data_IF_103778311311
#
_entry.id   IF_103778311311
#
_cell.length_a   1.000
_cell.length_b   1.000
_cell.length_c   1.000
_cell.angle_alpha   90.00
_cell.angle_beta   90.00
_cell.angle_gamma   90.00
#
_symmetry.space_group_name_H-M   'P 1'
#
loop_
_entity.id
_entity.type
_entity.pdbx_description
1 polymer ?
#
# COMPACT_ATOMS: atom_id res chain seq x y z
N UNK A 1 -4.82 15.83 6.88
CA UNK A 1 -3.58 15.09 6.40
C UNK A 1 -3.08 14.40 8.42
N UNK A 2 -3.23 13.42 8.15
CA UNK A 2 -2.04 12.38 9.13
C UNK A 2 -0.68 12.47 9.23
N UNK A 3 0.12 12.41 9.36
CA UNK A 3 1.73 12.20 8.92
C UNK A 3 2.47 11.51 10.43
N UNK A 4 3.24 10.84 9.89
CA UNK A 4 4.29 10.04 10.52
C UNK A 4 6.02 10.92 10.49
N UNK A 5 6.29 11.24 11.80
CA UNK A 5 7.86 11.92 11.58
C UNK A 5 8.85 10.73 11.66
N UNK A 6 9.45 10.69 11.03
CA UNK A 6 10.58 9.74 10.53
C UNK A 6 11.98 10.23 11.86
N UNK A 7 12.51 8.88 12.00
CA UNK A 7 13.74 9.15 12.91
C UNK A 7 14.46 10.82 12.73
N UNK A 8 14.47 11.19 11.23
CA UNK A 8 15.54 12.43 11.26
C UNK A 8 14.55 13.90 11.46
N UNK A 9 13.13 13.51 11.62
CA UNK A 9 11.91 14.57 11.98
C UNK A 9 11.23 15.14 10.73
N UNK A 10 11.80 14.21 9.81
CA UNK A 10 10.90 14.74 8.34
C UNK A 10 9.35 13.92 8.57
N UNK A 11 8.11 14.41 8.52
CA UNK A 11 7.09 13.94 8.30
C UNK A 11 7.14 13.59 7.02
N UNK A 12 6.55 12.37 7.31
CA UNK A 12 5.80 11.48 5.56
C UNK A 12 4.18 11.65 5.96
N UNK A 13 4.11 12.08 4.77
CA UNK A 13 2.35 12.28 4.86
C UNK A 13 1.63 10.74 4.36
N UNK A 14 0.33 10.44 4.86
CA UNK A 14 -0.74 9.09 5.10
C UNK A 14 -1.54 9.83 4.12
N UNK A 15 -1.44 8.28 3.11
CA UNK A 15 -2.88 8.69 2.05
C UNK A 15 -4.31 9.55 2.33
N UNK A 16 -4.82 10.04 1.35
CA UNK A 16 -6.08 10.71 2.08
C UNK A 16 -7.11 9.57 2.13
N UNK A 17 -8.30 10.21 2.64
CA UNK A 17 -9.59 9.65 2.71
C UNK A 17 -9.90 9.03 1.18
N UNK A 18 -10.66 7.95 0.41
CA UNK A 18 -10.74 7.82 -0.30
C UNK A 18 -12.13 8.02 -0.79
N UNK A 19 -12.22 8.70 -1.82
CA UNK A 19 -13.94 8.87 -2.43
C UNK A 19 -14.88 8.16 -3.33
N UNK A 20 -13.83 7.17 -3.94
CA UNK A 20 -14.56 6.20 -4.67
C UNK A 20 -14.59 4.41 -4.44
N UNK A 21 -15.14 3.54 -4.69
CA UNK A 21 -14.32 2.27 -4.47
C UNK A 21 -14.76 1.59 -5.43
N UNK A 22 -13.59 1.01 -5.99
CA UNK A 22 -13.97 -0.24 -7.07
C UNK A 22 -13.37 -1.81 -6.28
N UNK A 23 -14.19 -2.31 -7.47
CA UNK A 23 -14.19 -4.09 -7.03
C UNK A 23 -13.38 -4.54 -8.17
N UNK A 24 -12.51 -5.61 -7.84
CA UNK A 24 -12.19 -6.68 -8.77
C UNK A 24 -12.83 -7.82 -9.66
N UNK A 25 -14.01 -7.46 -8.92
CA UNK A 25 -14.66 -8.30 -9.19
C UNK A 25 -15.50 -8.70 -10.54
N UNK A 26 -15.02 -9.73 -12.11
CA UNK A 26 -15.66 -9.50 -13.38
C UNK A 26 -14.75 -8.13 -13.85
N UNK A 27 -13.63 -7.49 -13.54
CA UNK A 27 -13.32 -6.37 -13.25
C UNK A 27 -12.18 -6.72 -15.11
N UNK A 28 -12.01 -8.25 -14.76
CA UNK A 28 -10.86 -8.36 -16.66
C UNK A 28 -9.28 -8.14 -15.37
N UNK A 29 -8.65 -8.58 -16.41
CA UNK A 29 -6.95 -8.54 -15.84
C UNK A 29 -6.47 -7.10 -15.19
N UNK A 30 -7.43 -6.00 -15.96
CA UNK A 30 -6.70 -4.77 -15.50
C UNK A 30 -7.95 -4.32 -15.06
N UNK A 31 -7.96 -3.03 -13.75
CA UNK A 31 -9.25 -1.94 -13.26
C UNK A 31 -8.91 -1.02 -13.24
N UNK A 32 -8.97 0.43 -13.67
CA UNK A 32 -8.43 1.34 -13.74
C UNK A 32 -9.32 2.09 -12.61
N UNK A 33 -8.89 3.25 -12.13
CA UNK A 33 -9.50 4.39 -11.24
C UNK A 33 -9.62 5.39 -11.73
N UNK A 34 -9.80 6.31 -10.86
CA UNK A 34 -10.19 7.70 -11.74
C UNK A 34 -8.56 8.84 -11.28
N UNK A 35 -8.83 9.62 -10.61
CA UNK A 35 -8.09 10.73 -10.74
C UNK A 35 -7.85 11.64 -9.28
N UNK A 36 -9.15 10.65 -8.55
CA UNK A 36 -9.11 11.48 -7.25
C UNK A 36 -9.06 10.11 -6.56
N UNK A 37 -8.64 10.09 -4.70
CA UNK A 37 -8.59 9.00 -4.21
C UNK A 37 -9.32 8.18 -4.07
N UNK A 38 -9.15 7.11 -4.56
CA UNK A 38 -9.74 5.90 -4.67
C UNK A 38 -9.69 4.83 -3.40
N UNK A 39 -10.83 3.84 -3.33
CA UNK A 39 -10.15 2.46 -2.82
C UNK A 39 -10.21 0.99 -3.80
N UNK A 40 -9.54 0.48 -3.74
CA UNK A 40 -9.70 -1.18 -4.58
C UNK A 40 -9.40 -2.30 -3.72
N UNK A 41 -10.98 -2.76 -4.34
CA UNK A 41 -10.93 -4.17 -3.65
C UNK A 41 -10.59 -5.37 -4.65
N UNK A 42 -9.36 -6.13 -4.37
CA UNK A 42 -8.81 -7.41 -5.18
C UNK A 42 -9.10 -8.60 -4.14
N UNK A 43 -10.35 -8.89 -4.63
CA UNK A 43 -11.07 -10.85 -4.14
C UNK A 43 -9.90 -11.33 -4.66
N UNK A 44 -9.48 -12.71 -3.16
CA UNK A 44 -8.66 -13.30 -3.12
C UNK A 44 -8.57 -14.42 -4.63
N UNK A 45 -9.65 -14.86 -5.34
CA UNK A 45 -9.98 -15.51 -6.09
C UNK A 45 -9.93 -14.91 -7.74
N UNK A 46 -9.22 -13.24 -7.47
CA UNK A 46 -9.45 -12.70 -8.83
C UNK A 46 -7.44 -12.78 -9.10
N UNK A 47 -7.29 -12.67 -10.49
CA UNK A 47 -6.00 -12.11 -10.89
C UNK A 47 -6.20 -10.85 -11.41
N UNK A 48 -5.80 -9.63 -11.37
CA UNK A 48 -5.61 -8.29 -11.45
C UNK A 48 -4.70 -7.44 -11.31
N UNK A 49 -4.33 -6.61 -12.23
CA UNK A 49 -3.96 -5.26 -11.75
C UNK A 49 -4.45 -3.71 -12.02
N UNK A 50 -4.35 -3.57 -10.28
CA UNK A 50 -5.10 -2.11 -10.33
C UNK A 50 -4.05 -0.85 -10.61
N UNK A 51 -4.66 -0.06 -11.48
CA UNK A 51 -4.04 1.14 -12.05
C UNK A 51 -4.85 2.58 -11.30
N UNK A 52 -4.49 3.06 -9.97
CA UNK A 52 -5.12 4.01 -9.43
C UNK A 52 -5.53 5.34 -10.21
N UNK A 53 -4.11 5.72 -10.69
CA UNK A 53 -4.25 7.06 -11.62
C UNK A 53 -3.41 7.99 -11.17
N UNK A 54 -4.30 9.12 -10.87
CA UNK A 54 -3.95 10.72 -9.77
C UNK A 54 -4.62 10.28 -8.39
N UNK A 55 -3.94 11.01 -7.24
CA UNK A 55 -4.83 11.07 -6.11
C UNK A 55 -4.07 9.98 -5.02
N UNK A 56 -4.48 9.87 -3.82
CA UNK A 56 -4.11 9.00 -2.53
C UNK A 56 -5.01 7.70 -3.28
N UNK A 57 -4.52 6.86 -3.48
CA UNK A 57 -5.50 5.57 -3.72
C UNK A 57 -4.81 4.50 -2.50
N UNK A 58 -5.90 3.63 -2.39
CA UNK A 58 -5.76 2.37 -1.21
C UNK A 58 -6.33 1.14 -2.17
N UNK A 59 -5.34 0.72 -1.90
CA UNK A 59 -5.20 -1.20 -2.37
C UNK A 59 -5.44 -2.44 -1.50
N UNK A 60 -6.42 -2.80 -1.49
CA UNK A 60 -6.84 -3.77 -0.60
C UNK A 60 -6.42 -5.48 -1.41
N UNK A 61 -5.26 -5.99 -1.36
CA UNK A 61 -5.16 -7.04 -1.88
C UNK A 61 -5.26 -8.43 -1.22
N UNK A 62 -6.11 -9.12 -1.55
CA UNK A 62 -6.22 -10.34 -1.11
C UNK A 62 -6.38 -11.62 -1.67
N UNK A 63 -5.30 -11.44 -2.68
CA UNK A 63 -5.44 -12.75 -3.46
C UNK A 63 -3.64 -12.33 -3.98
N UNK A 64 -2.94 -13.36 -4.04
CA UNK A 64 -1.61 -13.27 -4.45
C UNK A 64 -1.26 -12.99 -5.94
N UNK A 65 -2.56 -13.35 -6.37
CA UNK A 65 -2.63 -12.48 -8.52
C UNK A 65 -2.94 -11.12 -8.53
N UNK A 66 -3.19 -10.55 -7.28
CA UNK A 66 -3.38 -9.22 -7.33
C UNK A 66 -1.97 -8.38 -7.16
N UNK A 67 -1.97 -7.27 -8.25
CA UNK A 67 -0.97 -6.21 -8.44
C UNK A 67 -1.38 -5.01 -8.82
N UNK A 68 -0.43 -3.99 -7.96
CA UNK A 68 -0.81 -3.00 -8.22
C UNK A 68 0.30 -1.94 -9.06
N UNK A 69 -0.33 -0.67 -10.06
CA UNK A 69 0.83 -0.09 -10.63
C UNK A 69 0.20 0.97 -10.33
N UNK A 70 1.57 2.11 -10.25
CA UNK A 70 1.56 3.49 -10.04
C UNK A 70 2.31 4.53 -10.74
N UNK A 71 2.03 5.13 -11.11
CA UNK A 71 2.97 6.21 -11.55
C UNK A 71 3.76 7.44 -10.74
N UNK A 72 4.97 7.37 -10.98
CA UNK A 72 5.84 8.82 -10.27
C UNK A 72 5.23 10.05 -9.94
N UNK A 73 4.81 10.09 -8.27
CA UNK A 73 4.02 11.25 -8.37
C UNK A 73 2.80 11.67 -8.39
N UNK A 74 1.97 10.30 -8.55
CA UNK A 74 0.72 10.37 -9.13
C UNK A 74 -0.25 10.49 -7.65
N UNK A 75 0.17 9.99 -6.61
CA UNK A 75 -0.51 10.29 -5.30
C UNK A 75 0.77 10.15 -3.97
N UNK A 76 -0.11 9.62 -2.65
CA UNK A 76 0.66 8.79 -1.68
C UNK A 76 -0.32 7.95 -1.49
N UNK A 77 0.35 6.76 -1.86
CA UNK A 77 -0.62 5.43 -2.16
C UNK A 77 -0.19 4.02 -1.30
N UNK A 78 -1.23 3.47 -1.09
CA UNK A 78 -1.28 2.96 0.25
C UNK A 78 -1.67 1.22 0.09
N UNK A 79 -0.65 0.09 -0.24
CA UNK A 79 -0.96 -0.92 -0.13
C UNK A 79 -1.65 -1.49 1.05
N UNK A 80 -2.79 -2.54 1.28
CA UNK A 80 -2.87 -3.24 2.60
C UNK A 80 -3.56 -4.38 2.20
N UNK A 81 -2.63 -5.57 2.94
CA UNK A 81 -2.51 -6.95 2.68
C UNK A 81 -2.88 -7.66 3.72
N UNK A 82 -2.55 -8.64 4.05
CA UNK A 82 -2.84 -9.77 5.49
C UNK A 82 -1.18 -10.97 4.53
N UNK A 83 -1.18 -10.87 4.17
CA UNK A 83 0.39 -11.59 2.71
C UNK A 83 1.20 -10.97 3.35
N UNK A 84 2.59 -11.76 3.14
CA UNK A 84 4.13 -10.70 3.51
C UNK A 84 4.08 -10.29 1.82
N UNK A 85 4.44 -9.13 2.16
CA UNK A 85 4.61 -8.50 0.33
C UNK A 85 6.03 -7.18 0.45
N UNK A 86 6.35 -6.86 -0.56
CA UNK A 86 7.23 -5.92 -1.04
C UNK A 86 6.09 -4.73 -2.12
N UNK A 87 6.82 -3.83 -1.57
CA UNK A 87 5.87 -2.50 -2.34
C UNK A 87 6.80 -2.51 -3.84
N UNK A 88 5.51 -2.43 -4.79
CA UNK A 88 6.20 -1.72 -5.86
C UNK A 88 6.57 -0.83 -5.97
N UNK A 89 7.19 0.13 -7.47
CA UNK A 89 7.76 1.14 -7.49
C UNK A 89 6.27 2.11 -7.34
N UNK A 90 6.68 3.59 -6.79
CA UNK A 90 5.56 4.46 -6.81
C UNK A 90 4.63 4.16 -5.84
N UNK A 91 4.74 3.41 -4.82
CA UNK A 91 3.31 3.06 -4.00
C UNK A 91 4.34 3.42 -2.43
N UNK A 92 3.99 4.62 -1.65
CA UNK A 92 4.45 4.92 -0.20
C UNK A 92 4.31 4.06 0.55
N UNK A 93 3.21 3.21 1.03
CA UNK A 93 2.59 2.99 2.47
C UNK A 93 2.42 1.19 1.83
N UNK A 94 2.59 0.55 2.97
CA UNK A 94 2.42 -0.42 2.96
C UNK A 94 1.55 -1.27 4.53
N UNK A 95 0.45 -1.80 4.87
CA UNK A 95 -0.44 -2.54 6.23
C UNK A 95 -0.41 -3.73 6.04
N UNK A 96 0.12 -4.48 6.55
CA UNK A 96 0.11 -5.79 6.54
C UNK A 96 -0.41 -6.45 7.95
N UNK A 97 -1.57 -6.95 8.01
CA UNK A 97 -2.64 -7.21 9.02
C UNK A 97 -2.57 -8.81 9.46
N UNK A 98 -1.94 -9.54 9.18
CA UNK A 98 -1.38 -10.85 9.80
C UNK A 98 0.10 -10.94 10.12
N UNK A 99 0.37 -12.08 11.51
CA UNK A 99 1.35 -12.19 12.13
C UNK A 99 2.17 -13.02 11.08
N UNK A 100 3.64 -13.05 11.46
CA UNK A 100 4.35 -13.99 10.78
C UNK A 100 5.21 -13.46 9.33
N UNK A 101 4.59 -12.62 8.73
CA UNK A 101 4.97 -12.03 7.10
C UNK A 101 6.12 -11.38 7.06
N UNK A 102 6.65 -10.93 6.07
CA UNK A 102 7.50 -9.79 5.53
C UNK A 102 7.18 -8.54 5.17
N UNK A 103 7.13 -7.56 5.52
CA UNK A 103 6.85 -6.18 4.98
C UNK A 103 7.86 -5.47 4.75
N UNK A 104 8.13 -5.35 3.57
CA UNK A 104 9.52 -4.75 2.75
C UNK A 104 8.87 -3.78 1.49
N UNK A 105 9.35 -2.31 2.14
CA UNK A 105 9.45 -1.28 1.29
C UNK A 105 10.27 -1.30 -0.21
N UNK A 106 10.14 0.01 -0.30
CA UNK A 106 11.46 0.01 -2.07
C UNK A 106 11.89 1.27 -1.97
N UNK A 107 12.45 2.45 -3.05
CA UNK A 107 13.23 3.08 -2.40
C UNK A 107 12.95 4.36 -2.45
N UNK A 108 11.61 4.65 -2.05
CA UNK A 108 11.41 5.97 -1.34
C UNK A 108 11.02 5.84 0.13
N UNK A 109 10.72 6.94 0.47
CA UNK A 109 10.22 7.04 1.90
C UNK A 109 9.12 6.37 2.23
N UNK A 110 9.30 5.31 3.20
CA UNK A 110 7.64 4.74 3.27
C UNK A 110 7.31 4.37 4.47
N UNK A 111 5.81 4.37 4.78
CA UNK A 111 5.17 4.04 6.00
C UNK A 111 4.73 2.49 6.26
N UNK A 112 5.88 1.91 6.72
CA UNK A 112 5.20 0.21 7.12
C UNK A 112 4.80 -0.20 7.79
N UNK A 113 3.49 -0.36 8.41
CA UNK A 113 2.68 -0.56 9.69
C UNK A 113 2.34 -1.94 9.31
N UNK A 114 2.43 -3.14 10.56
CA UNK A 114 2.42 -4.39 11.07
C UNK A 114 1.44 -4.27 11.89
N UNK A 115 0.23 -4.95 12.01
CA UNK A 115 -0.97 -4.74 12.59
C UNK A 115 -0.95 -5.45 13.54
N UNK A 116 -0.02 -6.88 13.56
CA UNK A 116 -0.23 -7.99 14.48
C UNK A 116 0.63 -8.97 15.08
N UNK A 117 1.28 -9.05 16.11
CA UNK A 117 2.49 -9.95 15.82
C UNK A 117 4.22 -9.40 15.56
N UNK A 118 4.64 -10.45 16.10
CA UNK A 118 6.15 -10.08 14.76
C UNK A 118 6.53 -10.30 13.11
N UNK A 119 6.61 -8.86 12.70
CA UNK A 119 6.70 -9.20 11.13
C UNK A 119 8.50 -8.57 10.92
N UNK A 120 8.98 -9.30 9.82
CA UNK A 120 10.18 -9.05 9.44
C UNK A 120 9.72 -7.63 8.40
N UNK A 121 10.32 -6.51 9.36
CA UNK A 121 10.12 -5.07 8.46
C UNK A 121 11.37 -4.78 8.09
N UNK A 122 11.52 -4.73 6.58
CA UNK A 122 12.66 -3.42 5.92
C UNK A 122 11.88 -2.24 5.04
N UNK A 123 12.07 -1.29 5.45
CA UNK A 123 12.03 -0.32 4.68
C UNK A 123 12.54 -0.07 3.38
N UNK A 124 13.96 -0.39 2.88
CA UNK A 124 14.66 -0.40 2.01
C UNK A 124 15.62 0.57 2.26
N UNK A 125 15.10 1.26 0.73
CA UNK A 125 16.29 2.57 1.06
C UNK A 125 15.16 3.78 0.76
N UNK A 126 15.73 5.09 1.38
CA UNK A 126 14.77 5.78 2.11
C UNK A 126 14.92 6.88 3.59
N UNK A 127 14.46 7.65 3.67
CA UNK A 127 13.78 7.57 5.54
C UNK A 127 12.22 7.03 5.59
N UNK A 128 12.63 5.79 6.20
CA UNK A 128 11.36 5.46 6.54
C UNK A 128 10.45 5.59 7.94
N UNK A 129 9.80 4.85 8.01
CA UNK A 129 8.83 4.65 9.43
C UNK A 129 8.53 3.42 9.31
N UNK A 130 9.08 2.68 10.32
CA UNK A 130 8.46 1.26 10.40
C UNK A 130 7.68 1.02 12.04
N UNK A 131 6.10 0.86 11.63
CA UNK A 131 5.92 0.67 13.01
C UNK A 131 5.52 -0.65 13.36
N UNK A 132 5.97 -1.51 14.28
CA UNK A 132 5.61 -2.76 14.79
C UNK A 132 4.73 -2.68 15.60
N UNK A 133 3.43 -3.15 15.64
CA UNK A 133 1.96 -3.65 16.02
C UNK A 133 2.35 -4.45 17.77
N UNK A 134 3.58 -5.44 17.64
CA UNK A 134 3.64 -6.26 18.70
C UNK A 134 5.05 -6.40 19.18
N UNK A 135 6.12 -5.76 19.05
CA UNK A 135 7.47 -5.98 19.41
C UNK A 135 7.56 -5.31 20.51
#
# INVERSE_FOLDING_TARGET
MSFFVNAVGVPLPYSGASSHWYSAAGSGPDLYGSTGNDSFYGAGNVNVTMHGGTGDDIYYLYGAGNKVAEAAGAGIDTISTWMSYKLPDNVENLIVTHANNYAFGNGLDNIITATVGHQTLDGGAGNDVLIDGGG
#
